data_IF_073836191639
#
_entry.id   IF_073836191639
#
_cell.length_a   1.000
_cell.length_b   1.000
_cell.length_c   1.000
_cell.angle_alpha   90.00
_cell.angle_beta   90.00
_cell.angle_gamma   90.00
#
_symmetry.space_group_name_H-M   'P 1'
#
loop_
_entity.id
_entity.type
_entity.pdbx_description
1 polymer ?
#
# COMPACT_ATOMS: atom_id res chain seq x y z
N UNK A 1 4.95 -0.18 9.47
CA UNK A 1 6.39 -1.20 8.84
C UNK A 1 7.15 -0.02 8.36
N UNK A 2 8.31 0.19 8.20
CA UNK A 2 9.23 0.73 7.75
C UNK A 2 9.12 0.59 6.68
N UNK A 3 9.05 1.89 5.75
CA UNK A 3 9.04 1.87 4.08
C UNK A 3 10.37 1.70 3.82
N UNK A 4 10.01 0.16 3.26
CA UNK A 4 10.94 -0.38 2.33
C UNK A 4 11.59 0.40 0.59
N UNK A 5 11.16 1.19 0.32
CA UNK A 5 11.70 1.92 -0.64
C UNK A 5 12.42 3.75 -0.29
N UNK A 6 12.09 3.88 0.82
CA UNK A 6 12.74 5.43 0.42
C UNK A 6 13.68 4.85 2.38
N UNK A 7 13.39 3.71 3.33
CA UNK A 7 13.74 3.94 4.21
C UNK A 7 13.90 4.85 5.73
N UNK A 8 12.60 6.53 4.97
CA UNK A 8 12.98 6.96 6.09
C UNK A 8 11.34 7.25 6.60
N UNK A 9 10.19 7.01 6.11
CA UNK A 9 9.09 6.83 6.57
C UNK A 9 8.33 5.91 6.80
N UNK A 10 7.06 5.73 7.53
CA UNK A 10 6.16 4.99 7.87
C UNK A 10 5.18 4.56 6.70
N UNK A 11 5.16 3.49 6.42
CA UNK A 11 4.15 2.63 6.05
C UNK A 11 2.66 2.70 6.81
N UNK A 12 1.35 3.42 6.47
CA UNK A 12 0.64 3.59 7.10
C UNK A 12 -0.97 3.25 5.95
N UNK A 13 -1.99 2.63 6.44
CA UNK A 13 -2.98 2.32 5.94
C UNK A 13 -3.95 3.42 5.05
N UNK A 14 -3.99 3.14 3.85
CA UNK A 14 -4.87 4.39 3.09
C UNK A 14 -5.79 4.04 2.46
N UNK A 15 -7.17 4.36 2.69
CA UNK A 15 -8.24 4.29 1.64
C UNK A 15 -8.20 4.90 0.62
N UNK A 16 -8.32 4.43 -0.32
CA UNK A 16 -8.22 5.09 -2.28
C UNK A 16 -9.17 4.63 -2.95
N UNK A 17 -10.15 5.38 -3.70
CA UNK A 17 -10.97 5.47 -4.47
C UNK A 17 -10.32 4.96 -5.83
N UNK A 18 -11.19 4.52 -6.77
CA UNK A 18 -10.37 4.26 -8.01
C UNK A 18 -8.85 4.37 -7.71
N UNK A 19 -7.81 2.93 -6.99
CA UNK A 19 -7.12 2.97 -7.41
C UNK A 19 -6.37 2.20 -8.54
N UNK A 20 -5.82 2.67 -9.33
CA UNK A 20 -5.21 2.44 -10.53
C UNK A 20 -3.67 2.02 -9.95
N UNK A 21 -3.73 0.07 -10.93
CA UNK A 21 -2.59 -0.17 -10.77
C UNK A 21 -2.26 -1.53 -12.07
N UNK A 22 -1.49 -2.11 -11.89
CA UNK A 22 -1.27 -3.70 -12.97
C UNK A 22 -1.05 -4.82 -11.96
N UNK A 23 -2.05 -5.31 -12.58
CA UNK A 23 -2.14 -6.88 -11.91
C UNK A 23 -1.97 -7.95 -13.02
N UNK A 24 -1.47 -9.16 -12.67
CA UNK A 24 -0.87 -9.70 -14.54
C UNK A 24 -0.12 -9.45 -15.68
N UNK A 25 -0.11 -7.77 -15.45
CA UNK A 25 0.61 -7.16 -16.56
C UNK A 25 -0.98 -6.46 -17.16
N UNK A 26 -2.00 -6.64 -16.42
CA UNK A 26 -3.09 -5.41 -17.04
C UNK A 26 -3.49 -4.30 -16.18
N UNK A 27 -3.41 -2.84 -16.55
CA UNK A 27 -4.36 -2.20 -15.82
C UNK A 27 -5.65 -1.80 -15.33
N UNK A 28 -5.29 -2.02 -13.82
CA UNK A 28 -6.36 -2.28 -13.57
C UNK A 28 -6.99 -0.58 -12.40
N UNK A 29 -8.70 -0.57 -12.34
CA UNK A 29 -8.85 0.21 -11.62
C UNK A 29 -9.37 -0.30 -10.62
N UNK A 30 -9.04 -0.23 -8.94
CA UNK A 30 -10.08 -0.84 -8.27
C UNK A 30 -10.96 0.31 -7.26
N UNK A 31 -12.50 0.11 -7.31
CA UNK A 31 -12.87 1.46 -7.24
C UNK A 31 -12.51 1.56 -5.71
N UNK A 32 -12.45 0.69 -4.90
CA UNK A 32 -12.09 0.94 -3.61
C UNK A 32 -10.98 -0.35 -3.22
N UNK A 33 -9.59 0.58 -2.45
CA UNK A 33 -8.66 -0.19 -1.95
C UNK A 33 -8.52 -0.01 -0.55
N UNK A 34 -7.62 -0.85 0.28
CA UNK A 34 -6.92 -0.10 1.46
C UNK A 34 -5.23 -0.69 1.05
N UNK A 35 -5.08 0.60 1.22
CA UNK A 35 -2.98 0.30 0.44
C UNK A 35 -2.65 0.91 1.69
N UNK A 36 -1.31 0.07 1.17
CA UNK A 36 -0.15 0.65 3.04
C UNK A 36 0.67 2.02 1.84
N UNK A 37 0.71 3.23 2.15
CA UNK A 37 1.19 4.33 2.13
C UNK A 37 2.87 4.86 2.59
N UNK A 38 3.12 4.85 2.12
CA UNK A 38 4.22 5.87 2.67
C UNK A 38 4.34 7.12 3.24
N UNK A 39 4.13 7.66 4.27
CA UNK A 39 3.91 8.96 4.92
C UNK A 39 4.79 10.53 4.18
N UNK A 40 5.80 9.29 4.05
CA UNK A 40 7.01 10.30 3.51
C UNK A 40 7.31 10.68 2.25
N UNK A 41 7.26 9.89 1.54
CA UNK A 41 8.00 9.53 -0.59
C UNK A 41 6.23 8.92 -0.91
N UNK A 42 5.55 8.74 -0.31
CA UNK A 42 3.88 8.22 -1.04
C UNK A 42 4.00 6.78 -1.81
N UNK A 43 5.10 6.24 -1.84
CA UNK A 43 5.10 5.11 -2.22
C UNK A 43 4.33 3.67 -1.79
N UNK A 44 3.50 3.46 -2.46
CA UNK A 44 2.37 2.56 -2.58
C UNK A 44 2.89 1.35 -2.02
N UNK A 45 3.17 0.57 -0.97
CA UNK A 45 3.26 -1.27 -0.49
C UNK A 45 2.42 -2.22 0.12
N UNK A 46 2.36 -3.12 -0.68
CA UNK A 46 1.39 -3.80 -0.74
C UNK A 46 2.00 -5.18 0.37
N UNK A 47 2.78 -5.09 0.84
CA UNK A 47 2.79 -6.03 2.07
C UNK A 47 2.27 -5.80 3.59
N UNK A 48 2.37 -4.55 3.61
CA UNK A 48 0.74 -3.72 4.42
C UNK A 48 -0.56 -4.57 4.53
N UNK A 49 -0.17 -5.93 5.35
CA UNK A 49 -1.76 -6.48 5.76
C UNK A 49 -1.60 -6.32 7.06
N UNK A 50 -2.62 -5.62 7.51
CA UNK A 50 -3.59 -5.64 9.49
C UNK A 50 -3.28 -7.29 10.13
N UNK A 51 -4.07 -7.37 9.21
CA UNK A 51 -4.22 -9.06 9.45
C UNK A 51 -3.31 -10.17 9.79
N UNK A 52 -2.04 -9.60 9.44
CA UNK A 52 -1.08 -10.25 9.00
C UNK A 52 0.27 -10.00 10.73
N UNK A 53 -0.06 -8.75 10.66
CA UNK A 53 0.46 -8.30 11.96
C UNK A 53 0.00 -8.44 12.97
N UNK A 54 -1.09 -8.38 13.35
CA UNK A 54 -1.78 -9.02 14.51
C UNK A 54 -1.85 -10.43 14.59
N UNK A 55 -1.65 -11.34 13.80
CA UNK A 55 -1.33 -12.67 14.16
C UNK A 55 -0.17 -12.92 14.84
N UNK A 56 1.00 -12.45 14.60
CA UNK A 56 2.35 -12.62 14.86
C UNK A 56 2.94 -12.18 15.88
#
# INVERSE_FOLDING_TARGET
>A
MECQICGKGKVVETEEKNHKTIMLGQELTIPEAIVGRCDTCGSVNYALRKEVIERG
#
